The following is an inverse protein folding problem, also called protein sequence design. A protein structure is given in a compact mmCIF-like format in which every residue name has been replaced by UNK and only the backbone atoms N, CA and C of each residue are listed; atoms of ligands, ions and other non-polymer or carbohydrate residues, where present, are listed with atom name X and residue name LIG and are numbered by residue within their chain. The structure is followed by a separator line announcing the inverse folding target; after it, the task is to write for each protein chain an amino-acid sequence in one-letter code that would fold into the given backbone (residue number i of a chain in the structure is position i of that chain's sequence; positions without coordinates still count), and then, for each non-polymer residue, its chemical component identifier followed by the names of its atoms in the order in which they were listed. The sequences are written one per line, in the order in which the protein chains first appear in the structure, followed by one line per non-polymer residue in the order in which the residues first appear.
data_IF_126702362528
#
_entry.id   IF_126702362528
#
_cell.length_a   1.000
_cell.length_b   1.000
_cell.length_c   1.000
_cell.angle_alpha   90.00
_cell.angle_beta   90.00
_cell.angle_gamma   90.00
#
_symmetry.space_group_name_H-M   'P 1'
#
loop_
_entity.id
_entity.type
_entity.pdbx_description
1 polymer ?
#
# COMPACT_ATOMS: atom_id res chain seq x y z
N UNK A 1 -18.54 -25.07 -5.07
CA UNK A 1 -17.92 -24.20 -6.11
C UNK A 1 -18.73 -22.42 -5.88
N UNK A 2 -19.53 -22.03 -5.17
CA UNK A 2 -19.55 -20.76 -4.48
C UNK A 2 -18.70 -20.24 -3.95
N UNK A 3 -17.99 -21.21 -3.06
CA UNK A 3 -17.06 -20.06 -2.22
C UNK A 3 -15.59 -20.02 -3.03
N UNK A 4 -14.90 -20.97 -4.05
CA UNK A 4 -14.16 -20.47 -4.80
C UNK A 4 -14.26 -18.98 -5.65
N UNK A 5 -15.59 -19.00 -6.44
CA UNK A 5 -15.74 -17.88 -7.02
C UNK A 5 -16.08 -16.77 -6.09
N UNK A 6 -16.19 -16.48 -4.88
CA UNK A 6 -16.33 -15.62 -4.04
C UNK A 6 -15.06 -15.12 -3.80
N UNK A 7 -14.06 -15.91 -3.21
CA UNK A 7 -12.94 -15.89 -3.07
C UNK A 7 -12.22 -15.12 -4.57
N UNK A 8 -12.28 -15.51 -5.35
CA UNK A 8 -11.62 -14.82 -7.05
C UNK A 8 -12.41 -13.79 -6.95
N UNK A 9 -13.43 -13.45 -6.61
CA UNK A 9 -13.98 -12.02 -7.00
C UNK A 9 -13.18 -11.37 -6.09
N UNK A 10 -13.10 -11.55 -4.74
CA UNK A 10 -12.70 -10.98 -4.15
C UNK A 10 -11.04 -10.69 -4.32
N UNK A 11 -10.22 -11.44 -4.59
CA UNK A 11 -8.96 -11.15 -4.83
C UNK A 11 -8.52 -10.22 -6.17
N UNK A 12 -9.72 -10.18 -7.36
CA UNK A 12 -9.19 -8.99 -8.24
C UNK A 12 -9.61 -7.87 -7.40
N UNK A 13 -11.24 -7.76 -6.91
CA UNK A 13 -11.44 -6.69 -6.37
C UNK A 13 -10.26 -5.53 -5.75
N UNK A 14 -9.52 -6.41 -4.71
CA UNK A 14 -8.23 -6.11 -3.68
C UNK A 14 -7.45 -6.20 -4.54
N UNK A 15 -6.99 -6.95 -5.72
CA UNK A 15 -5.46 -6.60 -6.10
C UNK A 15 -5.84 -5.12 -7.04
N UNK A 16 -6.86 -4.77 -7.76
CA UNK A 16 -7.30 -3.81 -8.33
C UNK A 16 -7.54 -2.77 -7.49
N UNK A 17 -8.24 -2.94 -6.51
CA UNK A 17 -7.68 -1.53 -5.12
C UNK A 17 -6.74 -0.71 -4.86
N UNK A 18 -5.70 -1.97 -4.41
CA UNK A 18 -4.39 -1.64 -4.02
C UNK A 18 -3.85 -1.26 -5.61
N UNK A 19 -3.81 -1.66 -6.62
CA UNK A 19 -3.47 -0.56 -8.00
C UNK A 19 -3.89 0.78 -8.10
N UNK A 20 -5.09 0.50 -7.40
CA UNK A 20 -6.17 1.92 -8.29
C UNK A 20 -5.17 2.93 -7.00
N UNK A 21 -5.26 2.90 -5.41
CA UNK A 21 -5.03 3.67 -4.63
C UNK A 21 -3.23 3.89 -4.49
N UNK A 22 -2.44 2.88 -5.11
CA UNK A 22 -1.01 3.44 -5.58
C UNK A 22 -1.05 4.64 -7.00
N UNK A 23 -2.06 4.13 -7.90
CA UNK A 23 -2.28 5.18 -8.63
C UNK A 23 -3.05 6.93 -7.56
N UNK A 24 -3.50 6.83 -7.35
CA UNK A 24 -3.88 7.89 -6.59
C UNK A 24 -2.64 8.45 -6.04
N UNK A 25 -1.98 7.69 -4.89
CA UNK A 25 -0.91 8.15 -4.22
C UNK A 25 0.39 8.86 -5.05
N UNK A 26 0.83 8.02 -6.25
CA UNK A 26 2.01 8.41 -6.90
C UNK A 26 1.31 9.32 -8.28
N UNK A 27 0.64 9.10 -9.15
CA UNK A 27 0.94 9.73 -9.86
C UNK A 27 -0.84 10.96 -9.95
N UNK A 28 -1.81 10.56 -9.44
CA UNK A 28 -2.48 11.69 -9.68
C UNK A 28 -2.54 12.75 -8.81
N UNK A 29 -2.94 12.93 -7.57
CA UNK A 29 -2.86 13.40 -6.08
C UNK A 29 -1.21 13.74 -5.91
N UNK A 30 -0.33 13.17 -6.50
CA UNK A 30 1.03 13.19 -6.04
C UNK A 30 1.37 14.79 -5.01
N UNK A 31 0.90 15.67 -5.65
CA UNK A 31 0.96 17.22 -5.27
C UNK A 31 0.64 17.37 -3.76
N UNK A 32 -0.59 16.76 -3.25
CA UNK A 32 -1.45 16.75 -2.00
C UNK A 32 -0.81 15.74 -0.55
N UNK A 33 -0.82 16.46 0.12
CA UNK A 33 -0.38 16.13 1.32
C UNK A 33 -0.59 14.18 1.88
N UNK A 34 -0.41 13.56 2.07
CA UNK A 34 -0.32 12.06 2.16
C UNK A 34 -1.49 12.02 2.84
N UNK A 35 -1.55 12.70 4.16
CA UNK A 35 -2.70 12.41 5.27
C UNK A 35 -3.81 12.68 4.46
N UNK A 36 -3.94 14.27 3.56
CA UNK A 36 -5.36 14.52 2.66
C UNK A 36 -5.71 13.65 2.01
N UNK A 37 -4.93 12.63 1.41
CA UNK A 37 -5.08 11.99 0.23
C UNK A 37 -5.83 10.81 0.69
N UNK A 38 -5.01 10.17 2.36
CA UNK A 38 -5.72 8.86 2.68
C UNK A 38 -6.72 9.22 3.10
N UNK A 39 -6.78 10.31 3.90
CA UNK A 39 -8.54 11.00 4.66
C UNK A 39 -9.76 11.07 3.57
N UNK A 40 -9.05 11.27 2.23
CA UNK A 40 -10.51 11.59 1.17
C UNK A 40 -10.72 9.60 1.06
N UNK A 41 -9.93 8.79 0.81
CA UNK A 41 -9.90 7.48 0.93
C UNK A 41 -11.25 7.14 1.57
N UNK A 42 -10.56 7.13 2.71
CA UNK A 42 -11.20 6.83 4.38
C UNK A 42 -13.07 7.79 4.40
N UNK A 43 -13.46 8.82 3.67
CA UNK A 43 -13.93 9.54 3.74
C UNK A 43 -15.32 9.13 2.96
N UNK A 44 -15.04 8.24 1.99
CA UNK A 44 -16.01 7.13 0.63
C UNK A 44 -15.25 5.60 1.64
N UNK A 45 -15.06 5.53 2.03
CA UNK A 45 -14.55 4.22 2.64
C UNK A 45 -15.53 4.10 4.01
N UNK A 46 -15.59 4.80 5.06
CA UNK A 46 -16.47 4.71 6.11
C UNK A 46 -18.11 4.87 5.47
N UNK A 47 -18.80 5.40 4.53
CA UNK A 47 -20.24 5.39 4.55
C UNK A 47 -20.38 4.02 4.07
N UNK A 48 -19.62 3.76 2.95
CA UNK A 48 -19.41 2.62 2.02
C UNK A 48 -19.75 1.28 2.99
N UNK A 49 -19.00 1.48 4.09
CA UNK A 49 -18.84 0.04 5.20
C UNK A 49 -20.37 0.47 6.20
N UNK A 50 -20.51 1.51 6.58
CA UNK A 50 -21.67 1.17 7.02
C UNK A 50 -23.16 0.81 5.97
N UNK A 51 -23.46 1.27 4.51
CA UNK A 51 -24.01 0.76 3.60
C UNK A 51 -24.16 -0.75 3.82
N UNK A 52 -23.05 -1.51 3.76
CA UNK A 52 -22.68 -2.90 3.77
C UNK A 52 -23.35 -3.59 5.09
N UNK A 53 -22.82 -2.68 6.19
CA UNK A 53 -22.99 -3.04 7.89
C UNK A 53 -25.18 -3.39 7.44
N UNK A 54 -25.24 -2.47 6.80
CA UNK A 54 -26.87 -2.11 7.09
C UNK A 54 -27.34 -3.13 6.01
N UNK A 55 -27.23 -3.41 4.93
CA UNK A 55 -27.77 -4.28 3.89
C UNK A 55 -27.42 -5.27 4.47
N UNK A 56 -26.70 -5.88 5.29
CA UNK A 56 -26.05 -7.92 5.85
C UNK A 56 -27.36 -7.46 6.91
N UNK A 57 -27.43 -6.52 7.68
CA UNK A 57 -28.84 -6.92 8.64
C UNK A 57 -29.73 -6.55 8.14
N UNK A 58 -30.69 -6.17 6.84
CA UNK A 58 -31.45 -6.12 6.42
C UNK A 58 -31.96 -7.73 5.69
N UNK A 59 -30.96 -8.57 5.24
CA UNK A 59 -30.80 -9.75 4.39
C UNK A 59 -30.63 -10.69 5.64
N UNK A 60 -29.84 -10.54 7.16
CA UNK A 60 -30.07 -11.72 8.05
C UNK A 60 -31.11 -11.51 8.87
N UNK A 61 -31.90 -10.18 9.14
CA UNK A 61 -32.97 -10.07 9.76
C UNK A 61 -32.70 -9.65 11.13
N UNK A 62 -31.28 -9.58 11.38
CA UNK A 62 -30.48 -9.26 12.84
C UNK A 62 -30.11 -7.71 12.47
N UNK A 63 -30.77 -7.17 13.81
CA UNK A 63 -29.99 -5.92 14.14
C UNK A 63 -28.62 -5.74 15.00
N UNK A 64 -27.65 -5.12 14.84
CA UNK A 64 -26.35 -5.42 15.02
C UNK A 64 -26.55 -4.79 16.54
N UNK A 65 -26.17 -5.65 17.67
CA UNK A 65 -26.21 -5.28 19.19
C UNK A 65 -25.28 -4.11 19.30
N UNK A 66 -25.69 -3.24 19.98
CA UNK A 66 -24.66 -2.28 20.98
C UNK A 66 -23.22 -2.75 21.63
N UNK A 67 -23.36 -4.34 21.63
CA UNK A 67 -21.95 -4.72 22.21
C UNK A 67 -21.38 -4.99 21.14
N UNK A 68 -21.81 -5.38 20.07
CA UNK A 68 -21.10 -5.98 18.49
C UNK A 68 -21.03 -5.02 18.12
N UNK A 69 -21.45 -3.70 17.94
CA UNK A 69 -20.94 -2.52 17.43
C UNK A 69 -19.95 -1.85 18.26
N UNK A 70 -20.01 -1.92 19.60
CA UNK A 70 -18.68 -1.36 20.63
C UNK A 70 -17.50 -2.52 20.23
N UNK A 71 -17.71 -4.12 20.13
CA UNK A 71 -16.44 -4.53 19.61
C UNK A 71 -16.10 -4.29 18.32
N UNK A 72 -16.86 -4.01 17.46
CA UNK A 72 -15.85 -3.95 15.93
C UNK A 72 -15.68 -2.96 16.21
N UNK A 73 -15.80 -1.82 16.90
CA UNK A 73 -15.36 -0.47 16.69
C UNK A 73 -13.74 -0.35 17.36
N UNK A 74 -13.97 -1.06 18.21
CA UNK A 74 -12.75 -1.29 19.23
C UNK A 74 -11.52 -2.04 17.97
N UNK A 75 -11.65 -3.19 17.34
CA UNK A 75 -11.64 -3.89 15.86
C UNK A 75 -11.37 -2.59 15.04
N UNK A 76 -11.62 -2.01 14.47
CA UNK A 76 -11.85 -1.37 13.55
C UNK A 76 -10.34 -0.08 13.73
N UNK A 77 -10.57 0.35 15.14
CA UNK A 77 -9.59 1.42 15.77
C UNK A 77 -8.42 0.35 15.67
N UNK A 78 -8.11 -0.82 15.70
CA UNK A 78 -6.39 -1.00 16.49
C UNK A 78 -6.66 -1.66 14.93
N UNK A 79 -7.32 -2.05 13.58
CA UNK A 79 -6.95 -2.19 12.75
C UNK A 79 -6.64 -0.63 11.34
N UNK A 80 -7.09 -0.05 11.81
CA UNK A 80 -6.88 1.59 11.56
C UNK A 80 -5.57 1.67 11.07
N UNK A 81 -4.28 1.14 12.37
CA UNK A 81 -2.79 1.23 12.20
C UNK A 81 -2.74 0.24 11.02
N UNK A 82 -2.64 -1.07 10.49
CA UNK A 82 -2.29 -1.00 9.53
C UNK A 82 -2.52 -1.11 8.10
N UNK A 83 -4.05 -0.37 8.44
CA UNK A 83 -4.59 0.44 6.91
C UNK A 83 -3.47 1.75 6.70
N UNK A 84 -3.19 2.67 8.01
CA UNK A 84 -2.04 3.65 7.84
C UNK A 84 -0.64 2.96 7.38
N UNK A 85 -0.32 2.29 7.72
CA UNK A 85 1.10 1.61 7.19
C UNK A 85 0.83 1.00 5.70
N UNK A 86 -0.34 0.20 5.57
CA UNK A 86 -0.14 -0.23 3.88
C UNK A 86 -0.68 0.96 3.41
N UNK A 87 -1.28 2.26 3.59
CA UNK A 87 -1.44 3.69 2.79
C UNK A 87 -0.01 4.20 2.77
N UNK A 88 1.20 3.99 3.62
CA UNK A 88 2.26 4.25 3.41
C UNK A 88 3.15 3.71 2.64
N UNK A 89 3.31 2.37 2.47
CA UNK A 89 4.07 1.61 1.99
C UNK A 89 3.55 1.57 0.09
N UNK A 90 1.88 1.72 0.13
CA UNK A 90 1.45 2.34 -1.55
C UNK A 90 2.21 3.31 -1.83
N UNK A 91 2.20 4.95 -0.79
CA UNK A 91 2.49 5.65 -1.28
C UNK A 91 4.25 5.78 -1.38
N UNK A 92 4.98 5.41 -1.05
CA UNK A 92 6.38 4.85 -0.82
C UNK A 92 6.81 4.30 -1.76
N UNK A 93 5.96 3.07 -1.83
CA UNK A 93 6.53 1.78 -2.46
C UNK A 93 5.62 1.09 -3.44
N UNK A 94 5.79 -0.13 -4.11
CA UNK A 94 4.71 -0.61 -4.62
C UNK A 94 3.80 -1.41 -4.08
N UNK A 95 2.64 -2.06 -4.88
CA UNK A 95 1.24 -3.13 -4.65
C UNK A 95 2.59 -4.31 -4.47
N UNK A 96 3.59 -4.55 -4.94
CA UNK A 96 4.21 -6.08 -5.02
C UNK A 96 4.79 -6.08 -3.76
N UNK A 97 5.64 -4.90 -3.51
CA UNK A 97 6.63 -4.90 -1.89
C UNK A 97 5.50 -5.10 -0.85
N UNK A 98 4.25 -4.66 -1.35
CA UNK A 98 2.53 -4.87 -0.21
C UNK A 98 2.96 -5.70 0.02
N UNK A 99 2.19 -6.82 -1.31
CA UNK A 99 1.95 -8.22 -1.10
C UNK A 99 3.80 -9.36 -0.55
N UNK A 100 4.25 -8.90 -1.00
CA UNK A 100 5.48 -9.64 -0.13
C UNK A 100 5.79 -9.32 1.23
N UNK A 101 5.57 -7.82 1.84
CA UNK A 101 5.37 -7.74 3.30
C UNK A 101 4.21 -8.31 4.12
N UNK A 102 2.96 -8.82 3.35
CA UNK A 102 2.28 -9.28 3.73
C UNK A 102 2.17 -11.15 4.01
N UNK A 103 2.70 -11.61 3.14
CA UNK A 103 3.23 -12.59 3.15
C UNK A 103 4.23 -13.38 4.35
N UNK A 104 5.16 -12.32 4.25
CA UNK A 104 6.17 -12.03 5.48
C UNK A 104 5.90 -11.95 7.08
N UNK A 105 4.43 -11.13 6.62
CA UNK A 105 3.92 -10.69 8.27
C UNK A 105 3.21 -12.42 8.49
N UNK A 106 2.82 -12.45 7.76
CA UNK A 106 2.09 -14.33 8.00
C UNK A 106 3.06 -15.23 8.53
N UNK A 107 4.21 -15.57 8.05
CA UNK A 107 5.29 -16.07 8.11
C UNK A 107 5.85 -15.97 9.56
N UNK A 108 6.43 -14.63 9.59
CA UNK A 108 6.31 -13.94 10.97
C UNK A 108 5.37 -14.18 12.32
N UNK A 109 3.79 -14.00 12.29
CA UNK A 109 2.99 -14.51 12.72
C UNK A 109 2.51 -16.06 13.29
N UNK A 110 3.29 -16.60 12.58
CA UNK A 110 3.10 -18.24 12.64
C UNK A 110 4.22 -18.50 13.77
N UNK A 111 5.65 -18.19 13.20
CA UNK A 111 6.70 -18.47 14.39
C UNK A 111 6.53 -17.56 15.48
N UNK A 112 6.04 -16.50 15.57
CA UNK A 112 5.90 -15.62 17.25
C UNK A 112 4.57 -16.84 18.30
N UNK A 113 3.61 -16.85 17.57
CA UNK A 113 2.17 -18.02 17.55
C UNK A 113 3.13 -19.25 18.21
N UNK A 114 4.20 -20.21 17.99
CA UNK A 114 4.60 -21.07 17.90
C UNK A 114 5.26 -21.31 19.07
N UNK A 115 6.14 -19.73 19.08
CA UNK A 115 7.29 -19.19 20.54
C UNK A 115 6.63 -19.12 21.55
N UNK A 116 5.31 -18.33 21.52
CA UNK A 116 4.80 -17.58 22.99
C UNK A 116 3.52 -18.85 23.27
N UNK A 117 3.32 -19.69 22.68
CA UNK A 117 2.34 -20.67 22.99
C UNK A 117 3.44 -22.24 22.85
N UNK A 118 4.30 -22.47 22.76
CA UNK A 118 5.29 -23.54 22.93
C UNK A 118 4.22 -24.72 21.80
N UNK A 119 3.71 -24.23 20.67
CA UNK A 119 2.85 -25.15 19.97
C UNK A 119 4.15 -25.22 18.78
N UNK A 120 4.67 -26.15 18.15
CA UNK A 120 5.45 -26.12 17.18
C UNK A 120 4.79 -27.50 16.05
N UNK A 121 3.71 -27.55 16.55
CA UNK A 121 2.51 -28.38 15.48
C UNK A 121 2.82 -27.42 14.17
N UNK A 122 2.28 -25.96 14.02
CA UNK A 122 2.16 -25.59 12.73
C UNK A 122 3.59 -25.05 12.10
N UNK A 123 4.69 -25.08 12.63
CA UNK A 123 6.05 -24.46 12.24
C UNK A 123 6.64 -25.96 11.41
N UNK A 124 6.34 -27.20 12.25
CA UNK A 124 6.63 -28.66 12.12
C UNK A 124 5.92 -28.68 10.77
N UNK A 125 5.21 -28.28 10.26
CA UNK A 125 4.13 -28.55 8.87
C UNK A 125 4.71 -28.52 7.70
N UNK A 126 5.33 -29.63 7.11
CA UNK A 126 6.58 -29.31 6.02
C UNK A 126 5.71 -28.35 4.87
N UNK A 127 4.30 -28.17 4.80
CA UNK A 127 3.72 -27.30 4.21
C UNK A 127 3.94 -25.84 4.64
N UNK A 128 4.23 -25.47 5.77
CA UNK A 128 4.93 -24.30 5.88
C UNK A 128 5.95 -23.77 5.90
N UNK A 129 6.93 -24.69 5.64
CA UNK A 129 8.17 -24.63 5.58
C UNK A 129 8.55 -24.72 4.14
N UNK A 130 7.90 -25.66 3.58
CA UNK A 130 8.14 -25.30 1.95
C UNK A 130 7.71 -23.73 1.27
N UNK A 131 5.98 -23.43 1.76
CA UNK A 131 5.88 -21.92 1.67
C UNK A 131 6.36 -20.93 2.16
N UNK A 132 7.47 -21.24 3.60
CA UNK A 132 8.01 -20.32 3.63
C UNK A 132 9.80 -19.62 3.11
N UNK A 133 10.13 -21.13 2.82
CA UNK A 133 11.18 -21.20 1.47
C UNK A 133 10.97 -20.88 0.33
N UNK A 134 9.65 -20.59 -0.16
CA UNK A 134 9.33 -20.35 -1.61
C UNK A 134 9.29 -18.99 -1.25
N UNK A 135 8.55 -18.07 -0.82
CA UNK A 135 7.86 -16.71 -0.37
C UNK A 135 9.39 -16.06 -0.11
N UNK A 136 10.24 -16.56 0.47
CA UNK A 136 11.64 -16.05 1.11
C UNK A 136 12.59 -15.92 -0.71
N UNK A 137 12.78 -16.57 -1.36
CA UNK A 137 13.48 -17.20 -2.08
C UNK A 137 12.78 -16.10 -3.54
N UNK A 138 11.42 -16.01 -3.78
CA UNK A 138 10.82 -15.24 -4.46
C UNK A 138 10.74 -13.87 -4.11
N UNK A 139 10.43 -13.92 -2.65
CA UNK A 139 11.20 -11.74 -2.30
C UNK A 139 12.74 -11.48 -2.68
N UNK A 140 14.03 -12.48 -2.38
CA UNK A 140 14.91 -12.00 -2.76
C UNK A 140 15.39 -11.76 -4.35
N UNK A 141 14.42 -13.21 -5.23
CA UNK A 141 14.18 -12.87 -6.58
C UNK A 141 13.80 -11.74 -6.94
N UNK A 142 12.80 -11.17 -6.42
CA UNK A 142 12.01 -9.89 -6.23
C UNK A 142 13.27 -8.78 -6.65
N UNK A 143 13.91 -8.49 -5.42
CA UNK A 143 14.96 -7.42 -5.23
C UNK A 143 16.03 -7.58 -5.93
N UNK A 144 16.70 -8.75 -6.79
CA UNK A 144 17.62 -8.93 -7.32
C UNK A 144 17.57 -8.19 -8.69
N UNK A 145 16.09 -8.83 -9.45
CA UNK A 145 15.57 -8.39 -10.38
C UNK A 145 15.45 -6.80 -10.65
N UNK A 146 14.79 -6.27 -9.93
CA UNK A 146 14.61 -4.94 -9.67
C UNK A 146 16.36 -3.91 -9.31
N UNK A 147 17.38 -4.65 -9.27
CA UNK A 147 18.43 -4.04 -8.82
C UNK A 147 19.01 -3.76 -9.97
N UNK A 148 18.71 -5.65 -10.86
CA UNK A 148 18.99 -5.64 -12.21
C UNK A 148 18.71 -4.37 -13.53
N UNK A 149 17.64 -4.11 -13.12
CA UNK A 149 16.58 -3.34 -13.91
C UNK A 149 17.10 -2.21 -13.55
N UNK A 150 17.97 -1.44 -12.16
CA UNK A 150 18.40 -0.19 -11.84
C UNK A 150 19.59 -0.22 -12.81
N UNK A 151 19.97 -1.03 -12.93
CA UNK A 151 21.52 -0.76 -13.49
C UNK A 151 21.60 -0.56 -15.14
N UNK A 152 20.56 -0.91 -15.89
CA UNK A 152 20.47 -1.31 -17.19
C UNK A 152 19.71 -0.04 -18.12
N UNK A 153 19.40 1.05 -17.15
CA UNK A 153 18.74 1.77 -17.53
C UNK A 153 19.79 3.22 -18.13
N UNK A 154 20.29 2.97 -19.28
CA UNK A 154 20.84 4.47 -20.07
C UNK A 154 20.19 5.71 -19.77
N UNK A 155 20.15 6.57 -19.21
CA UNK A 155 19.95 8.15 -19.35
C UNK A 155 19.51 8.83 -20.95
N UNK A 156 18.43 8.26 -20.85
CA UNK A 156 17.52 8.54 -22.70
C UNK A 156 16.01 8.93 -22.39
N UNK A 157 15.62 10.23 -22.40
CA UNK A 157 14.49 10.78 -22.03
C UNK A 157 13.51 10.35 -23.27
N UNK A 158 12.14 9.70 -23.11
CA UNK A 158 11.22 9.99 -24.10
C UNK A 158 9.90 9.29 -23.23
N UNK A 159 8.83 10.28 -22.69
CA UNK A 159 7.65 10.04 -22.51
C UNK A 159 6.57 8.92 -23.13
N UNK A 160 6.86 8.09 -22.96
CA UNK A 160 6.13 6.57 -23.09
C UNK A 160 6.04 5.34 -22.65
N UNK A 161 7.04 5.49 -21.31
CA UNK A 161 7.05 4.17 -20.34
C UNK A 161 6.65 4.61 -18.82
N UNK A 162 5.49 4.80 -19.44
CA UNK A 162 4.67 4.38 -17.97
C UNK A 162 3.43 3.71 -17.76
N UNK A 163 3.77 2.34 -18.24
CA UNK A 163 3.39 0.67 -17.86
C UNK A 163 4.31 0.04 -17.54
N UNK A 164 5.00 -0.10 -16.56
CA UNK A 164 5.02 -0.63 -15.67
C UNK A 164 6.53 -0.48 -14.69
N UNK A 165 6.96 0.53 -14.37
CA UNK A 165 7.80 0.64 -13.76
C UNK A 165 7.49 1.62 -12.39
N UNK A 166 7.59 0.45 -11.41
CA UNK A 166 7.24 1.35 -9.80
C UNK A 166 8.13 2.28 -9.20
N UNK A 167 7.92 2.96 -9.01
CA UNK A 167 8.58 3.81 -7.78
C UNK A 167 9.46 4.31 -7.95
N UNK A 168 9.97 5.37 -9.09
CA UNK A 168 11.32 6.15 -9.26
C UNK A 168 10.90 7.16 -8.68
N UNK A 169 10.20 8.06 -7.79
CA UNK A 169 10.05 9.46 -7.06
C UNK A 169 10.93 10.29 -7.52
N UNK A 170 10.76 10.67 -8.18
CA UNK A 170 11.70 12.10 -8.58
C UNK A 170 11.49 12.99 -6.90
N UNK A 171 12.79 12.94 -6.15
CA UNK A 171 13.30 13.58 -5.43
C UNK A 171 14.81 14.05 -5.14
N UNK A 172 15.00 14.94 -5.04
CA UNK A 172 16.68 15.72 -5.01
C UNK A 172 16.93 16.03 -6.72
N UNK A 173 16.15 17.45 -6.88
CA UNK A 173 17.39 18.13 -7.24
C UNK A 173 17.60 19.23 -6.23
N UNK A 174 18.95 19.12 -5.70
CA UNK A 174 19.45 20.02 -4.97
C UNK A 174 19.35 21.40 -5.56
N UNK A 175 18.80 21.91 -4.32
CA UNK A 175 19.49 23.62 -4.44
C UNK A 175 20.68 23.45 -4.55
N UNK A 176 21.45 24.39 -5.50
CA UNK A 176 22.78 24.79 -5.44
C UNK A 176 22.93 25.69 -6.47
N UNK A 177 24.03 26.94 -6.07
CA UNK A 177 23.86 27.73 -6.24
C UNK A 177 24.81 27.80 -7.70
N UNK A 178 24.65 29.26 -8.60
CA UNK A 178 25.48 29.93 -9.50
C UNK A 178 25.17 30.86 -10.36
N UNK A 179 25.06 32.22 -9.74
CA UNK A 179 25.77 33.16 -9.79
C UNK A 179 26.44 33.85 -10.87
N UNK A 180 25.63 35.06 -10.52
CA UNK A 180 26.21 36.63 -11.85
C UNK A 180 26.15 36.64 -13.62
N UNK A 181 25.26 37.40 -14.33
CA UNK A 181 25.68 38.98 -13.73
C UNK A 181 24.71 39.53 -15.17
N UNK A 182 23.61 40.27 -14.60
CA UNK A 182 24.19 41.76 -15.81
C UNK A 182 23.02 42.71 -15.30
N UNK A 183 23.33 44.00 -14.31
CA UNK A 183 23.43 45.02 -14.96
C UNK A 183 22.99 45.84 -16.11
N UNK A 184 21.89 46.64 -15.30
CA UNK A 184 21.15 47.65 -16.43
C UNK A 184 20.58 48.81 -15.53
N UNK A 185 20.88 49.66 -15.15
CA UNK A 185 20.18 51.04 -14.86
C UNK A 185 18.81 51.70 -15.49
N UNK A 186 18.08 52.22 -15.41
CA UNK A 186 18.19 53.39 -14.89
C UNK A 186 16.85 53.91 -14.52
N UNK A 187 16.44 54.90 -13.35
CA UNK A 187 15.36 56.35 -13.52
C UNK A 187 13.85 56.04 -13.47
N UNK A 188 13.38 56.71 -12.57
CA UNK A 188 12.33 57.07 -12.59
C UNK A 188 12.02 57.94 -10.91
N UNK A 189 12.22 59.03 -11.21
CA UNK A 189 12.04 60.14 -10.21
C UNK A 189 10.79 60.36 -9.88
N UNK A 190 9.92 60.61 -8.53
CA UNK A 190 9.13 60.96 -8.25
C UNK A 190 9.16 62.40 -7.89
N UNK A 191 8.16 63.29 -8.17
CA UNK A 191 7.30 64.32 -7.70
C UNK A 191 5.67 64.13 -7.94
#
# INVERSE_FOLDING_TARGET
MLGAGVVFAIALVASFSNIWVEYLFQDRDSEIPFLLRNSRIYMWGAPLNSVAVMAAAVVTGEMPTVEALRAGLVTAVGLSVVGLATAVILNYGNNMINAYLHAGTLICTVVVSAVLYSDYTKINSPWFLLGAVLVSASAIGYRLGAAVVARDEPTYSSEYSKVGQPGRGRRLSTISEGSDEESGMSVGEIE
#
